data_IF_034424003208
#
_entry.id   IF_034424003208
#
_cell.length_a   1.000
_cell.length_b   1.000
_cell.length_c   1.000
_cell.angle_alpha   90.00
_cell.angle_beta   90.00
_cell.angle_gamma   90.00
#
_symmetry.space_group_name_H-M   'P 1'
#
loop_
_entity.id
_entity.type
_entity.pdbx_description
1 polymer ?
#
# COMPACT_ATOMS: atom_id res chain seq x y z
N UNK A 1 -22.86 -32.27 5.92
CA UNK A 1 -23.01 -33.25 6.96
C UNK A 1 -21.65 -33.20 8.08
N UNK A 2 -22.45 -32.99 9.18
CA UNK A 2 -21.60 -32.99 9.73
C UNK A 2 -21.15 -31.92 10.97
N UNK A 3 -21.53 -31.47 12.23
CA UNK A 3 -21.23 -30.27 12.96
C UNK A 3 -20.44 -30.68 14.13
N UNK A 4 -19.88 -30.12 14.87
CA UNK A 4 -19.85 -29.88 16.16
C UNK A 4 -18.44 -30.11 16.44
N UNK A 5 -17.20 -29.58 16.76
CA UNK A 5 -16.33 -29.42 17.91
C UNK A 5 -16.47 -28.38 19.21
N UNK A 6 -15.83 -28.61 20.12
CA UNK A 6 -16.64 -28.04 21.36
C UNK A 6 -15.86 -27.17 21.91
N UNK A 7 -14.56 -26.73 20.89
CA UNK A 7 -13.84 -25.87 21.15
C UNK A 7 -14.05 -24.23 20.74
N UNK A 8 -15.07 -24.15 20.39
CA UNK A 8 -15.41 -22.66 20.07
C UNK A 8 -16.54 -21.55 20.86
N UNK A 9 -16.73 -22.20 22.24
CA UNK A 9 -17.42 -21.46 23.45
C UNK A 9 -16.04 -21.02 24.22
N UNK A 10 -15.00 -20.76 24.14
CA UNK A 10 -14.06 -19.96 25.36
C UNK A 10 -13.97 -18.75 24.71
N UNK A 11 -13.86 -18.22 23.59
CA UNK A 11 -13.52 -16.94 23.20
C UNK A 11 -14.70 -16.10 23.85
N UNK A 12 -16.29 -16.50 23.58
CA UNK A 12 -17.45 -15.01 23.71
C UNK A 12 -17.22 -14.21 24.92
N UNK A 13 -15.77 -14.63 26.20
CA UNK A 13 -16.32 -13.67 27.31
C UNK A 13 -15.13 -13.01 27.72
N UNK A 14 -14.31 -12.51 26.34
CA UNK A 14 -13.47 -11.20 26.38
C UNK A 14 -14.20 -10.02 26.08
N UNK A 15 -14.83 -9.78 24.97
CA UNK A 15 -15.54 -8.68 24.24
C UNK A 15 -16.29 -8.32 24.73
N UNK A 16 -16.47 -7.71 25.99
CA UNK A 16 -17.17 -6.34 26.57
C UNK A 16 -16.65 -5.04 26.83
N UNK A 17 -15.60 -4.42 26.74
CA UNK A 17 -14.82 -3.43 26.85
C UNK A 17 -14.14 -2.44 25.94
N UNK A 18 -15.38 -2.20 25.38
CA UNK A 18 -14.83 -1.38 24.02
C UNK A 18 -16.08 -0.67 23.80
N UNK A 19 -15.96 0.31 24.32
CA UNK A 19 -17.13 1.20 24.74
C UNK A 19 -16.98 2.38 24.85
N UNK A 20 -17.03 3.77 24.54
CA UNK A 20 -16.93 4.77 25.78
C UNK A 20 -18.39 5.34 25.74
N UNK A 21 -18.40 5.81 26.73
CA UNK A 21 -19.62 6.13 27.64
C UNK A 21 -20.58 7.34 26.39
N UNK A 22 -21.55 7.02 26.22
CA UNK A 22 -22.46 8.35 26.03
C UNK A 22 -22.76 9.53 27.06
N UNK A 23 -22.75 11.01 26.18
CA UNK A 23 -23.02 11.67 26.76
C UNK A 23 -24.63 12.12 27.09
N UNK A 24 -25.18 11.55 28.49
CA UNK A 24 -26.70 12.48 28.73
C UNK A 24 -27.31 13.72 28.70
N UNK A 25 -27.94 14.20 28.31
CA UNK A 25 -28.90 14.90 27.68
C UNK A 25 -29.30 15.76 29.35
N UNK A 26 -29.16 16.57 29.15
CA UNK A 26 -29.70 17.28 30.49
C UNK A 26 -30.43 19.25 30.33
N UNK A 27 -31.58 18.97 30.20
CA UNK A 27 -32.68 20.08 29.53
C UNK A 27 -32.44 21.52 31.17
N UNK A 28 -32.13 22.88 30.23
CA UNK A 28 -32.95 23.69 31.34
C UNK A 28 -33.45 25.23 30.23
N UNK A 29 -34.41 25.30 30.27
CA UNK A 29 -35.03 26.76 30.02
C UNK A 29 -34.74 27.53 30.46
N UNK A 30 -34.84 28.59 29.89
CA UNK A 30 -34.79 30.24 30.12
C UNK A 30 -34.03 30.87 29.42
N UNK A 31 -34.27 32.14 28.61
CA UNK A 31 -35.41 33.18 28.94
C UNK A 31 -34.94 34.04 29.51
N UNK A 32 -34.63 35.29 28.45
CA UNK A 32 -35.27 37.02 28.87
C UNK A 32 -34.06 37.91 28.17
N UNK A 33 -34.63 38.65 27.38
CA UNK A 33 -34.41 40.17 27.10
C UNK A 33 -33.12 41.01 26.75
N UNK A 34 -33.19 41.63 25.83
CA UNK A 34 -31.99 42.53 25.45
C UNK A 34 -32.35 43.69 26.36
N UNK A 35 -31.78 45.09 26.36
CA UNK A 35 -31.32 45.76 24.52
C UNK A 35 -30.02 46.72 24.78
N UNK A 36 -29.78 46.88 23.72
CA UNK A 36 -29.54 48.10 22.84
C UNK A 36 -27.77 48.99 23.00
N UNK A 37 -26.60 49.21 22.71
CA UNK A 37 -26.50 50.24 22.07
C UNK A 37 -25.86 50.28 20.90
N UNK A 38 -26.42 51.70 19.74
CA UNK A 38 -24.96 51.91 19.07
C UNK A 38 -23.65 51.88 18.63
N UNK A 39 -23.21 51.13 17.28
CA UNK A 39 -22.60 52.56 16.51
C UNK A 39 -22.29 52.04 14.93
N UNK A 40 -22.72 52.60 14.36
CA UNK A 40 -21.89 53.17 12.80
C UNK A 40 -21.00 52.03 12.31
N UNK A 41 -21.10 51.63 10.65
CA UNK A 41 -20.13 51.68 9.42
C UNK A 41 -20.35 51.03 8.70
N UNK A 42 -20.34 51.39 7.58
CA UNK A 42 -20.27 50.93 5.97
C UNK A 42 -21.01 49.84 5.09
N UNK A 43 -21.63 50.39 4.43
CA UNK A 43 -21.97 49.54 3.01
C UNK A 43 -20.71 48.90 2.86
N UNK A 44 -20.61 47.67 2.53
CA UNK A 44 -19.94 46.79 1.62
C UNK A 44 -20.64 45.35 1.09
N UNK A 45 -20.62 44.99 -0.22
CA UNK A 45 -21.15 43.70 -0.82
C UNK A 45 -21.14 42.68 -0.34
N UNK A 46 -22.16 42.20 0.23
CA UNK A 46 -22.61 40.42 0.74
C UNK A 46 -21.76 39.82 -0.45
N UNK A 47 -20.77 39.18 -0.76
CA UNK A 47 -20.45 38.21 -1.13
C UNK A 47 -20.53 36.80 -0.26
N UNK A 48 -22.00 36.28 -0.22
CA UNK A 48 -22.09 35.15 0.06
C UNK A 48 -20.82 34.03 0.21
N UNK A 49 -19.43 33.95 0.37
CA UNK A 49 -18.44 33.21 0.72
C UNK A 49 -19.72 31.71 1.95
N UNK A 50 -20.02 30.74 1.04
CA UNK A 50 -20.51 29.38 1.45
C UNK A 50 -19.10 28.95 2.12
N UNK A 51 -18.16 29.15 3.28
CA UNK A 51 -17.49 28.70 3.61
C UNK A 51 -18.14 27.32 4.27
N UNK A 52 -17.91 26.02 3.57
CA UNK A 52 -18.82 24.72 4.07
C UNK A 52 -17.66 25.03 4.94
N UNK A 53 -17.63 24.68 5.97
CA UNK A 53 -16.56 24.54 7.01
C UNK A 53 -16.54 22.49 7.08
N UNK A 54 -15.77 22.75 6.53
CA UNK A 54 -15.07 20.69 6.38
C UNK A 54 -14.50 20.21 8.04
N UNK A 55 -15.36 19.62 8.30
CA UNK A 55 -14.85 19.02 9.92
C UNK A 55 -13.45 18.27 9.28
N UNK A 56 -12.58 18.42 9.85
CA UNK A 56 -11.16 17.86 9.65
C UNK A 56 -11.14 16.65 10.02
N UNK A 57 -10.85 15.47 8.88
CA UNK A 57 -10.88 14.19 8.82
C UNK A 57 -10.16 13.83 9.89
N UNK A 58 -10.54 13.01 11.01
CA UNK A 58 -10.31 12.42 11.68
C UNK A 58 -9.38 11.42 11.78
N UNK A 59 -7.73 11.54 11.92
CA UNK A 59 -6.79 10.57 11.68
C UNK A 59 -6.88 9.66 12.94
N UNK A 60 -7.44 8.13 12.15
CA UNK A 60 -6.73 6.98 13.63
C UNK A 60 -5.68 6.84 13.88
N UNK A 61 -5.27 6.62 14.68
CA UNK A 61 -3.81 4.89 14.98
C UNK A 61 -4.28 3.99 14.72
N UNK A 62 -3.91 3.63 14.06
CA UNK A 62 -3.66 2.09 13.53
C UNK A 62 -3.69 1.28 14.94
N UNK A 63 -4.16 0.51 15.28
CA UNK A 63 -3.33 -0.76 16.51
C UNK A 63 -3.59 -2.25 14.85
N UNK A 64 -2.17 -1.97 14.71
CA UNK A 64 -0.97 -2.22 13.64
C UNK A 64 -0.45 -3.55 13.92
N UNK A 65 -0.20 -3.76 15.41
CA UNK A 65 -0.05 -5.42 15.31
C UNK A 65 -1.41 -5.86 15.41
N UNK A 66 -2.37 -6.14 15.78
CA UNK A 66 -3.77 -6.70 15.60
C UNK A 66 -4.54 -6.64 13.79
N UNK A 67 -4.13 -5.68 13.41
CA UNK A 67 -4.25 -6.17 12.43
C UNK A 67 -3.06 -7.11 11.42
N UNK A 68 -2.09 -7.29 11.92
CA UNK A 68 -0.92 -8.32 11.05
C UNK A 68 -1.24 -9.66 11.99
N UNK A 69 -1.67 -9.72 12.77
CA UNK A 69 -2.08 -10.92 14.01
C UNK A 69 -3.37 -11.56 12.66
N UNK A 70 -4.21 -10.70 12.75
CA UNK A 70 -5.83 -10.88 12.00
C UNK A 70 -5.44 -11.29 10.77
N UNK A 71 -4.28 -11.00 9.82
CA UNK A 71 -4.40 -11.01 8.50
C UNK A 71 -3.31 -12.36 7.89
N UNK A 72 -2.02 -12.47 8.89
CA UNK A 72 -0.91 -13.67 8.76
C UNK A 72 -2.11 -14.54 9.13
N UNK A 73 -1.53 -15.83 7.64
CA UNK A 73 -2.52 -16.51 7.83
C UNK A 73 -1.33 -17.91 8.66
N UNK A 74 -1.94 -18.54 9.39
CA UNK A 74 -1.24 -19.51 10.01
C UNK A 74 -0.34 -20.33 9.19
N UNK A 75 0.83 -20.83 9.71
CA UNK A 75 1.88 -22.08 9.23
C UNK A 75 0.64 -23.57 9.35
N UNK A 76 0.29 -24.61 8.08
CA UNK A 76 -0.43 -25.55 8.35
C UNK A 76 0.34 -26.04 7.56
N UNK A 77 0.37 -27.30 7.78
CA UNK A 77 0.87 -29.04 7.14
C UNK A 77 -0.06 -28.96 6.25
N UNK A 78 -1.68 -28.94 6.26
CA UNK A 78 -2.49 -28.98 5.06
C UNK A 78 -2.33 -27.90 4.10
N UNK A 79 -1.53 -27.00 3.73
CA UNK A 79 -1.32 -25.68 2.97
C UNK A 79 -0.40 -26.30 2.28
N UNK A 80 -0.20 -25.78 0.47
CA UNK A 80 0.62 -26.32 -0.54
C UNK A 80 1.43 -25.06 -1.15
N UNK A 81 2.13 -25.02 -1.21
CA UNK A 81 3.21 -24.15 -1.87
C UNK A 81 2.33 -23.29 -2.97
N UNK A 82 2.17 -22.19 -2.92
CA UNK A 82 1.57 -20.69 -3.53
C UNK A 82 0.45 -20.59 -2.95
N UNK A 83 -0.10 -21.53 -1.65
CA UNK A 83 -1.77 -20.35 -0.66
C UNK A 83 -1.05 -19.31 -0.05
N UNK A 84 0.40 -19.12 0.24
CA UNK A 84 0.72 -17.82 1.16
C UNK A 84 1.34 -16.92 0.58
N UNK A 85 1.10 -16.95 -0.72
CA UNK A 85 1.12 -16.14 -1.51
C UNK A 85 2.17 -15.70 -2.69
N UNK A 86 1.74 -15.40 -3.74
CA UNK A 86 2.48 -15.57 -5.23
C UNK A 86 2.74 -14.35 -5.72
N UNK A 87 3.96 -13.09 -5.35
CA UNK A 87 4.36 -12.07 -5.92
C UNK A 87 4.70 -11.78 -6.98
N UNK A 88 4.28 -10.73 -8.05
CA UNK A 88 5.12 -10.54 -8.88
C UNK A 88 5.94 -9.04 -8.78
N UNK A 89 6.86 -8.82 -9.21
CA UNK A 89 7.54 -7.30 -9.23
C UNK A 89 7.62 -7.25 -10.69
N UNK A 90 7.08 -5.77 -11.09
CA UNK A 90 7.16 -5.20 -12.78
C UNK A 90 8.05 -3.80 -12.44
N UNK A 91 9.55 -4.17 -13.02
CA UNK A 91 10.33 -3.43 -12.72
C UNK A 91 12.19 -3.71 -13.58
N UNK A 92 13.25 -3.09 -12.86
CA UNK A 92 14.44 -3.26 -13.47
C UNK A 92 14.67 -3.10 -14.61
N UNK A 93 15.23 -1.95 -15.10
CA UNK A 93 15.72 -1.38 -16.08
C UNK A 93 17.14 -1.66 -16.31
N UNK A 94 17.92 -1.76 -17.05
CA UNK A 94 18.94 -1.51 -17.45
C UNK A 94 20.11 -0.81 -16.07
N UNK A 95 20.09 -0.21 -15.92
CA UNK A 95 20.10 0.66 -14.30
C UNK A 95 20.10 0.62 -12.88
N UNK A 96 18.62 -0.08 -12.41
CA UNK A 96 18.02 -0.17 -11.21
C UNK A 96 17.89 -1.40 -11.32
N UNK A 97 18.91 -2.46 -10.61
CA UNK A 97 18.36 -3.71 -10.40
C UNK A 97 18.63 -3.87 -9.28
N UNK A 98 18.53 -3.21 -8.38
CA UNK A 98 18.71 -3.48 -6.66
C UNK A 98 17.40 -3.19 -6.15
N UNK A 99 16.31 -2.13 -6.63
CA UNK A 99 15.57 -2.08 -6.22
C UNK A 99 14.39 -3.14 -6.16
N UNK A 100 14.02 -3.54 -7.35
CA UNK A 100 13.26 -4.77 -8.10
C UNK A 100 13.76 -6.25 -7.22
N UNK A 101 14.90 -6.62 -6.73
CA UNK A 101 15.83 -7.27 -5.57
C UNK A 101 14.99 -7.28 -4.31
N UNK A 102 15.20 -6.22 -3.64
CA UNK A 102 14.75 -5.61 -2.60
C UNK A 102 12.99 -5.97 -2.57
N UNK A 103 12.44 -5.42 -3.47
CA UNK A 103 10.79 -5.62 -3.01
C UNK A 103 10.59 -7.02 -3.28
N UNK A 104 11.41 -8.04 -4.13
CA UNK A 104 11.19 -9.40 -4.40
C UNK A 104 11.55 -10.32 -3.19
N UNK A 105 12.40 -10.00 -2.64
CA UNK A 105 13.39 -10.90 -1.41
C UNK A 105 13.04 -10.27 -0.35
N UNK A 106 12.24 -9.12 -0.15
CA UNK A 106 11.18 -8.92 1.30
C UNK A 106 9.91 -9.14 1.56
N UNK A 107 9.10 -9.41 -0.34
CA UNK A 107 7.85 -10.77 -0.51
C UNK A 107 8.32 -12.09 0.42
N UNK A 108 9.41 -12.23 0.03
CA UNK A 108 9.88 -13.56 0.38
C UNK A 108 10.09 -13.80 2.13
N UNK A 109 11.23 -12.67 2.62
CA UNK A 109 10.95 -12.46 3.75
C UNK A 109 9.92 -12.29 4.98
N UNK A 110 8.77 -11.73 4.48
CA UNK A 110 7.37 -11.59 4.56
C UNK A 110 6.94 -12.67 4.77
N UNK A 111 7.14 -14.19 3.99
CA UNK A 111 6.57 -15.29 4.09
C UNK A 111 5.71 -15.64 2.88
N UNK A 112 5.84 -14.78 1.71
CA UNK A 112 5.57 -15.07 0.13
C UNK A 112 5.69 -16.70 0.33
N UNK A 113 5.31 -17.59 -0.93
CA UNK A 113 5.76 -18.11 -1.17
C UNK A 113 6.71 -18.68 -2.19
N UNK A 114 5.84 -18.09 -3.05
CA UNK A 114 6.72 -17.28 -4.25
C UNK A 114 7.11 -16.10 -4.63
N UNK A 115 8.20 -15.42 -5.64
CA UNK A 115 8.18 -14.12 -5.60
C UNK A 115 9.12 -14.32 -6.98
N UNK A 116 8.29 -13.65 -7.79
CA UNK A 116 8.39 -13.47 -9.34
C UNK A 116 9.60 -12.19 -9.23
N UNK A 117 10.07 -12.11 -10.68
CA UNK A 117 10.79 -10.67 -11.10
C UNK A 117 10.64 -10.30 -12.44
N UNK A 118 9.87 -9.85 -13.30
CA UNK A 118 9.62 -9.03 -14.61
C UNK A 118 10.30 -8.50 -14.31
N UNK A 119 11.70 -8.37 -15.70
CA UNK A 119 12.31 -7.22 -15.71
C UNK A 119 13.45 -7.41 -16.88
N UNK A 120 14.06 -6.30 -17.71
CA UNK A 120 14.74 -6.34 -18.62
C UNK A 120 15.71 -7.07 -18.28
N UNK A 121 16.51 -7.69 -19.87
CA UNK A 121 17.39 -8.80 -19.85
C UNK A 121 18.73 -8.27 -19.20
N UNK A 122 19.18 -7.27 -19.65
CA UNK A 122 19.77 -6.67 -18.64
C UNK A 122 20.39 -6.61 -17.20
N UNK A 123 18.80 -6.39 -16.68
CA UNK A 123 18.40 -6.54 -15.14
C UNK A 123 19.05 -7.76 -14.92
N UNK A 124 18.52 -9.07 -15.55
CA UNK A 124 18.45 -10.45 -15.03
C UNK A 124 19.25 -10.94 -14.72
N UNK A 125 20.16 -11.11 -15.50
CA UNK A 125 21.58 -11.86 -14.87
C UNK A 125 22.48 -10.94 -13.13
N UNK A 126 22.10 -10.03 -13.09
CA UNK A 126 22.64 -9.24 -12.04
C UNK A 126 21.79 -9.43 -10.56
N UNK A 127 20.11 -9.77 -11.08
CA UNK A 127 19.21 -9.70 -9.96
C UNK A 127 19.15 -11.20 -9.72
N UNK A 128 19.77 -12.15 -10.60
CA UNK A 128 19.41 -14.07 -10.38
C UNK A 128 20.72 -14.05 -9.75
N UNK A 129 21.78 -12.88 -9.80
CA UNK A 129 23.03 -13.26 -9.11
C UNK A 129 23.17 -12.69 -7.52
N UNK A 130 22.23 -12.19 -7.00
CA UNK A 130 21.70 -12.00 -5.59
C UNK A 130 20.87 -12.73 -4.95
N UNK A 131 19.59 -13.65 -5.47
CA UNK A 131 19.34 -15.13 -4.38
C UNK A 131 18.74 -15.59 -5.77
N UNK A 132 18.69 -16.97 -5.39
CA UNK A 132 18.36 -18.31 -6.20
C UNK A 132 17.40 -18.86 -5.43
N UNK A 133 16.68 -17.92 -4.89
CA UNK A 133 15.04 -18.05 -4.53
C UNK A 133 14.12 -17.11 -5.38
N UNK A 134 14.63 -16.42 -5.97
CA UNK A 134 13.86 -15.62 -6.95
C UNK A 134 13.42 -16.10 -8.76
N UNK A 135 12.35 -15.82 -9.03
CA UNK A 135 11.82 -16.34 -10.19
C UNK A 135 12.17 -15.20 -11.29
N UNK A 136 13.23 -14.70 -11.87
CA UNK A 136 13.00 -13.91 -12.70
C UNK A 136 13.23 -14.29 -14.37
N UNK A 137 12.44 -13.27 -14.92
CA UNK A 137 11.88 -13.22 -16.25
C UNK A 137 12.35 -12.32 -17.25
N UNK A 138 13.59 -12.71 -17.69
CA UNK A 138 13.69 -11.32 -18.75
C UNK A 138 12.89 -10.71 -20.27
N UNK A 139 12.26 -10.20 -20.05
CA UNK A 139 10.98 -10.09 -21.09
C UNK A 139 10.69 -8.78 -20.99
N UNK A 140 11.24 -8.45 -20.12
CA UNK A 140 11.01 -6.55 -20.59
C UNK A 140 11.86 -5.63 -21.59
N UNK A 141 11.73 -4.99 -22.93
CA UNK A 141 12.45 -4.51 -23.20
C UNK A 141 12.67 -2.61 -23.18
N UNK A 142 13.16 -2.50 -23.53
CA UNK A 142 13.78 -0.43 -23.45
C UNK A 142 13.43 -0.01 -25.20
N UNK A 143 13.41 1.00 -24.77
CA UNK A 143 13.36 1.43 -26.53
C UNK A 143 14.56 1.00 -27.56
N UNK A 144 15.51 1.63 -26.29
CA UNK A 144 17.03 1.24 -27.28
C UNK A 144 17.13 -0.23 -28.30
N UNK A 145 16.58 -1.41 -27.35
CA UNK A 145 16.58 -2.20 -27.86
C UNK A 145 15.65 -2.93 -29.05
N UNK A 146 14.67 -1.79 -29.64
CA UNK A 146 13.33 -2.43 -30.46
C UNK A 146 13.15 -1.16 -31.69
N UNK A 147 13.18 -1.57 -32.35
CA UNK A 147 13.01 -0.75 -33.78
C UNK A 147 11.64 -0.21 -33.62
N UNK A 148 11.43 0.62 -33.96
CA UNK A 148 10.16 1.29 -34.11
C UNK A 148 9.17 0.66 -34.98
N UNK A 149 9.11 -0.19 -36.20
CA UNK A 149 8.47 -1.13 -36.76
C UNK A 149 8.38 -1.98 -35.93
N UNK A 150 8.77 -2.63 -35.19
CA UNK A 150 8.85 -3.85 -34.03
C UNK A 150 8.21 -3.64 -32.94
N UNK A 151 7.62 -2.75 -32.22
CA UNK A 151 7.17 -2.16 -30.96
C UNK A 151 6.27 -3.20 -30.43
N UNK A 152 4.86 -2.30 -31.64
CA UNK A 152 3.63 -3.28 -31.83
C UNK A 152 3.91 -5.02 -31.43
N UNK A 153 4.42 -5.72 -32.34
CA UNK A 153 5.35 -6.81 -31.78
C UNK A 153 5.38 -7.27 -30.40
N UNK A 154 6.54 -6.44 -30.35
CA UNK A 154 7.19 -6.82 -28.98
C UNK A 154 6.76 -6.66 -27.77
N UNK A 155 5.40 -5.74 -27.85
CA UNK A 155 5.02 -5.13 -26.99
C UNK A 155 3.63 -5.88 -26.57
N UNK A 156 2.97 -6.68 -27.80
CA UNK A 156 2.21 -7.93 -27.59
C UNK A 156 2.95 -8.86 -27.21
N UNK A 157 4.34 -9.06 -27.27
CA UNK A 157 5.34 -10.53 -27.28
C UNK A 157 4.95 -10.37 -25.88
N UNK A 158 5.34 -8.99 -24.68
CA UNK A 158 5.66 -8.97 -23.55
C UNK A 158 4.17 -9.14 -22.90
N UNK A 159 3.02 -8.90 -23.79
CA UNK A 159 1.82 -9.12 -22.28
C UNK A 159 1.58 -10.50 -22.58
N UNK A 160 1.70 -11.25 -24.00
CA UNK A 160 1.34 -12.64 -23.79
C UNK A 160 2.26 -13.28 -22.83
N UNK A 161 3.89 -13.10 -22.68
CA UNK A 161 4.71 -13.71 -21.77
C UNK A 161 4.46 -13.78 -20.58
N UNK A 162 3.53 -12.50 -20.12
CA UNK A 162 3.42 -12.04 -18.49
C UNK A 162 1.94 -13.02 -18.47
N UNK A 163 1.01 -12.84 -19.06
CA UNK A 163 -0.31 -13.05 -19.18
C UNK A 163 -0.23 -14.84 -18.91
N UNK A 164 0.50 -15.30 -19.07
CA UNK A 164 0.88 -16.70 -18.88
C UNK A 164 0.88 -16.72 -17.49
N UNK A 165 1.06 -16.24 -16.41
CA UNK A 165 1.29 -15.93 -15.22
C UNK A 165 0.47 -14.96 -14.18
N UNK A 166 -0.27 -14.33 -15.15
CA UNK A 166 -0.81 -13.21 -14.51
C UNK A 166 -1.85 -13.70 -13.34
N UNK A 167 -3.15 -14.88 -13.84
CA UNK A 167 -3.77 -15.10 -13.47
C UNK A 167 -3.41 -16.27 -11.84
N UNK A 168 -1.95 -16.49 -11.81
CA UNK A 168 -1.39 -17.14 -10.86
C UNK A 168 -0.88 -16.07 -9.15
N UNK A 169 -0.77 -14.68 -9.65
CA UNK A 169 -0.38 -13.80 -8.83
C UNK A 169 -1.88 -13.32 -8.02
N UNK A 170 -1.34 -13.22 -6.49
CA UNK A 170 -2.28 -12.76 -5.44
C UNK A 170 -1.98 -11.33 -5.29
N UNK A 171 -0.78 -10.88 -5.63
CA UNK A 171 -0.55 -9.26 -6.12
C UNK A 171 0.50 -8.99 -6.41
N UNK A 172 0.63 -7.96 -7.40
CA UNK A 172 1.83 -7.27 -8.42
C UNK A 172 2.30 -6.34 -7.78
N UNK A 173 3.55 -6.03 -7.61
CA UNK A 173 3.76 -4.73 -7.43
C UNK A 173 4.82 -4.07 -8.48
N UNK A 174 4.39 -2.70 -8.93
CA UNK A 174 4.92 -2.05 -10.09
C UNK A 174 6.04 -0.66 -9.66
N UNK A 175 6.68 -0.71 -10.19
CA UNK A 175 8.06 0.58 -10.48
C UNK A 175 9.20 0.39 -9.56
N UNK A 176 9.62 -0.62 -8.59
CA UNK A 176 11.11 -0.65 -8.04
C UNK A 176 11.56 -1.00 -10.02
N UNK A 177 12.53 -0.31 -9.49
CA UNK A 177 14.01 0.07 -10.32
C UNK A 177 12.94 0.51 -12.06
N UNK A 178 12.17 0.69 -12.27
CA UNK A 178 11.65 0.62 -13.49
C UNK A 178 12.00 1.43 -14.40
N UNK A 179 12.30 2.94 -13.77
CA UNK A 179 12.83 3.83 -14.99
C UNK A 179 11.75 4.32 -15.62
N UNK A 180 12.58 4.84 -16.61
CA UNK A 180 11.31 6.09 -17.31
C UNK A 180 11.22 6.21 -18.79
N UNK A 181 11.93 4.80 -19.30
CA UNK A 181 11.80 4.85 -21.06
C UNK A 181 10.80 4.12 -21.24
N UNK A 182 10.26 5.26 -22.71
CA UNK A 182 8.80 5.20 -23.09
C UNK A 182 8.19 4.20 -23.41
N UNK A 183 9.04 3.20 -24.29
CA UNK A 183 8.14 2.05 -24.61
C UNK A 183 8.34 1.08 -23.50
N UNK A 184 8.96 1.17 -22.34
CA UNK A 184 9.27 -0.04 -21.44
C UNK A 184 7.44 0.30 -20.31
N UNK A 185 7.33 1.86 -20.31
CA UNK A 185 6.10 2.29 -19.68
C UNK A 185 5.07 1.93 -20.58
N UNK A 186 4.93 1.88 -21.60
CA UNK A 186 4.05 1.59 -22.52
C UNK A 186 3.46 -0.13 -22.41
N UNK A 187 4.77 -0.55 -22.53
CA UNK A 187 4.18 -2.05 -21.95
C UNK A 187 3.73 -2.46 -20.37
N UNK A 188 4.30 -1.94 -19.82
CA UNK A 188 4.19 -2.00 -18.53
C UNK A 188 2.45 -1.14 -18.07
N UNK A 189 2.33 -0.30 -18.48
CA UNK A 189 1.07 0.03 -19.19
C UNK A 189 -0.06 -0.82 -19.56
N UNK A 190 0.51 -1.67 -20.25
CA UNK A 190 -0.26 -3.47 -20.88
C UNK A 190 -0.62 -4.28 -20.17
N UNK A 191 0.58 -4.69 -19.38
CA UNK A 191 0.50 -5.14 -17.99
C UNK A 191 -0.08 -4.91 -17.01
N UNK A 192 -0.64 -3.35 -16.32
CA UNK A 192 -1.16 -2.98 -15.24
C UNK A 192 -2.98 -2.58 -15.87
N UNK A 193 -3.45 -2.67 -16.67
CA UNK A 193 -4.40 -2.71 -17.45
C UNK A 193 -5.03 -4.13 -17.82
N UNK A 194 -3.81 -4.88 -18.23
CA UNK A 194 -4.79 -6.65 -17.84
C UNK A 194 -4.61 -7.37 -16.76
N UNK A 195 -3.54 -6.77 -15.72
CA UNK A 195 -3.88 -7.23 -13.93
C UNK A 195 -5.00 -6.71 -13.70
N UNK A 196 -5.66 -5.58 -14.34
CA UNK A 196 -7.08 -4.64 -13.62
C UNK A 196 -8.14 -5.69 -14.39
N UNK A 197 -7.89 -6.23 -15.34
CA UNK A 197 -9.07 -6.83 -16.25
C UNK A 197 -9.25 -8.82 -15.18
N UNK A 198 -7.77 -8.67 -14.82
CA UNK A 198 -7.91 -10.01 -14.22
C UNK A 198 -8.35 -10.23 -12.57
N UNK A 199 -8.74 -8.45 -12.16
CA UNK A 199 -8.46 -8.43 -10.27
C UNK A 199 -7.70 -8.64 -9.70
N UNK A 200 -6.53 -8.42 -10.22
CA UNK A 200 -5.22 -8.69 -9.27
C UNK A 200 -4.91 -7.57 -8.72
N UNK A 201 -4.30 -7.52 -7.14
CA UNK A 201 -3.98 -6.42 -6.58
C UNK A 201 -2.86 -5.84 -7.02
N UNK A 202 -2.44 -4.54 -7.49
CA UNK A 202 -1.44 -3.44 -7.92
C UNK A 202 -0.98 -2.73 -6.82
N UNK A 203 0.34 -2.87 -6.52
CA UNK A 203 1.22 -1.94 -5.28
C UNK A 203 2.58 -1.02 -6.26
N UNK A 204 2.19 0.05 -6.48
CA UNK A 204 2.36 1.15 -7.22
C UNK A 204 3.43 1.62 -6.49
N UNK A 205 4.47 1.42 -6.99
CA UNK A 205 5.73 2.11 -5.97
C UNK A 205 7.23 3.45 -7.08
N UNK A 206 7.71 3.68 -6.88
CA UNK A 206 8.91 4.89 -7.21
C UNK A 206 8.08 5.11 -8.74
N UNK A 207 9.21 4.83 -9.66
CA UNK A 207 8.65 4.73 -10.64
C UNK A 207 7.31 4.73 -11.69
N UNK A 208 6.18 3.54 -11.03
CA UNK A 208 5.60 3.18 -11.20
C UNK A 208 4.63 4.46 -11.20
N UNK A 209 4.61 5.42 -9.92
CA UNK A 209 3.98 6.38 -9.50
C UNK A 209 4.02 7.73 -10.51
N UNK A 210 5.46 7.88 -11.31
CA UNK A 210 5.42 8.38 -12.51
C UNK A 210 4.30 7.93 -13.19
N UNK A 211 4.83 6.75 -13.61
CA UNK A 211 3.69 6.53 -14.57
C UNK A 211 2.79 6.75 -14.44
N UNK A 212 1.66 6.22 -13.26
CA UNK A 212 0.53 6.94 -13.18
C UNK A 212 0.49 8.47 -12.74
N UNK A 213 0.97 8.89 -12.68
CA UNK A 213 1.26 10.60 -12.68
C UNK A 213 0.62 11.20 -13.80
N UNK A 214 1.32 10.18 -14.73
CA UNK A 214 0.95 10.41 -16.58
C UNK A 214 0.10 10.11 -17.22
N UNK A 215 -0.53 8.78 -16.59
CA UNK A 215 -1.48 8.41 -17.04
C UNK A 215 -2.73 7.67 -15.96
N UNK A 216 -3.47 8.44 -15.28
CA UNK A 216 -4.35 8.46 -14.25
C UNK A 216 -5.13 6.89 -14.35
N UNK A 217 -5.81 6.81 -15.50
CA UNK A 217 -6.61 5.82 -15.91
C UNK A 217 -6.40 4.45 -15.66
N UNK A 218 -4.74 3.98 -15.59
CA UNK A 218 -4.27 3.31 -15.10
C UNK A 218 -4.68 2.41 -13.58
N UNK A 219 -5.13 3.40 -13.03
CA UNK A 219 -5.44 3.10 -11.54
C UNK A 219 -7.03 3.71 -11.02
N UNK A 220 -7.52 4.65 -11.68
CA UNK A 220 -8.54 5.14 -11.39
C UNK A 220 -9.71 4.26 -11.13
N UNK A 221 -10.51 4.35 -10.46
CA UNK A 221 -11.44 3.37 -9.95
C UNK A 221 -11.49 2.26 -9.89
N UNK A 222 -9.94 1.66 -9.41
CA UNK A 222 -9.50 0.24 -8.97
C UNK A 222 -9.46 0.68 -7.29
N UNK A 223 -10.28 -0.19 -7.17
CA UNK A 223 -10.05 -0.74 -4.82
C UNK A 223 -8.68 -1.62 -4.70
N UNK A 224 -8.42 -2.31 -5.57
CA UNK A 224 -7.25 -3.46 -5.67
C UNK A 224 -6.04 -2.73 -5.88
N UNK A 225 -6.46 -1.54 -6.49
CA UNK A 225 -4.59 -0.52 -6.88
C UNK A 225 -4.09 0.05 -5.12
N UNK A 226 -2.90 0.15 -4.38
CA UNK A 226 -2.21 0.87 -3.51
C UNK A 226 -1.30 1.56 -4.19
N UNK A 227 -1.12 3.47 -4.01
CA UNK A 227 -0.25 4.24 -4.02
C UNK A 227 0.61 3.75 -3.28
N UNK A 228 2.38 4.13 -2.98
CA UNK A 228 3.12 4.46 -2.14
C UNK A 228 3.66 5.25 -2.23
N UNK A 229 3.44 6.95 -2.50
CA UNK A 229 4.31 7.61 -2.77
C UNK A 229 5.19 8.48 -1.36
N UNK A 230 6.35 8.23 -1.78
CA UNK A 230 7.02 9.52 -0.64
C UNK A 230 6.85 10.92 -0.83
N UNK A 231 7.10 11.84 0.08
CA UNK A 231 6.84 13.03 0.35
C UNK A 231 7.24 14.25 -1.23
N UNK A 232 7.60 13.71 -2.14
CA UNK A 232 8.30 14.58 -3.64
C UNK A 232 6.92 13.70 -4.59
N UNK A 233 7.03 12.50 -4.39
CA UNK A 233 5.78 12.06 -5.61
C UNK A 233 4.38 12.31 -5.23
N UNK A 234 3.88 12.34 -3.69
CA UNK A 234 2.85 12.90 -3.24
C UNK A 234 2.22 14.30 -3.53
N UNK A 235 3.35 15.19 -3.38
CA UNK A 235 3.20 16.33 -4.10
C UNK A 235 3.10 16.68 -5.15
N UNK A 236 3.49 15.81 -6.31
CA UNK A 236 3.14 15.47 -7.76
C UNK A 236 1.88 15.14 -8.00
N UNK A 237 1.62 14.20 -7.07
CA UNK A 237 0.34 13.68 -7.31
C UNK A 237 -0.83 14.65 -6.96
N UNK A 238 -1.10 15.33 -5.63
CA UNK A 238 -1.64 16.09 -5.52
C UNK A 238 -2.03 17.48 -6.15
N UNK A 239 -0.73 17.35 -6.73
CA UNK A 239 -0.66 19.05 -7.65
C UNK A 239 -1.37 18.74 -9.26
N UNK A 240 -0.88 17.46 -10.24
CA UNK A 240 -1.83 16.75 -11.00
C UNK A 240 -3.49 16.66 -10.79
N UNK A 241 -3.72 16.07 -9.62
CA UNK A 241 -4.91 15.52 -10.03
C UNK A 241 -5.90 16.96 -9.13
N UNK A 242 -6.01 17.00 -8.14
CA UNK A 242 -6.55 18.40 -7.26
C UNK A 242 -6.34 19.57 -7.81
N UNK A 243 -4.68 19.54 -8.50
CA UNK A 243 -4.75 21.52 -8.91
C UNK A 243 -4.36 22.53 -7.87
N UNK A 244 -3.77 22.03 -6.92
CA UNK A 244 -3.25 22.39 -5.74
C UNK A 244 -1.36 22.19 -5.11
N UNK A 245 -1.74 22.68 -4.61
CA UNK A 245 0.03 22.60 -3.29
C UNK A 245 -0.82 21.69 -1.98
N UNK A 246 0.52 20.82 -2.02
CA UNK A 246 0.29 20.18 -0.48
C UNK A 246 0.06 21.04 0.90
N UNK A 247 -0.71 21.11 1.48
CA UNK A 247 -0.65 21.72 2.80
C UNK A 247 -0.98 20.57 4.26
N UNK A 248 0.12 21.33 4.99
CA UNK A 248 0.19 20.43 6.31
C UNK A 248 -0.73 20.46 7.30
N UNK A 249 -1.59 21.27 6.98
CA UNK A 249 -2.62 21.89 7.88
C UNK A 249 -3.70 21.34 7.52
N UNK A 250 -4.21 20.81 6.80
CA UNK A 250 -4.95 19.76 6.04
C UNK A 250 -4.83 18.63 5.16
N UNK A 251 -3.71 18.23 5.82
CA UNK A 251 -3.25 17.24 4.87
C UNK A 251 -4.15 15.60 5.33
N UNK A 252 -4.74 15.48 5.98
CA UNK A 252 -5.83 14.26 6.49
C UNK A 252 -7.21 14.60 5.31
N UNK A 253 -7.50 15.67 5.11
CA UNK A 253 -8.66 16.21 4.16
C UNK A 253 -7.97 16.05 2.58
N UNK A 254 -7.15 16.21 2.11
CA UNK A 254 -6.36 16.69 1.39
C UNK A 254 -6.30 15.16 0.63
N UNK A 255 -5.97 14.29 1.61
CA UNK A 255 -5.61 12.81 1.15
C UNK A 255 -6.99 11.90 1.11
N UNK A 256 -7.94 12.60 1.44
CA UNK A 256 -9.06 12.07 1.80
C UNK A 256 -9.54 12.50 0.28
N UNK A 257 -9.98 13.78 0.00
CA UNK A 257 -10.09 13.97 -1.68
C UNK A 257 -9.20 13.75 -2.74
N UNK A 258 -8.18 13.36 -2.39
CA UNK A 258 -7.12 12.57 -3.80
C UNK A 258 -7.96 11.49 -3.93
N UNK A 259 -7.94 10.48 -2.90
CA UNK A 259 -8.20 8.94 -3.19
C UNK A 259 -9.86 9.18 -3.85
N UNK A 260 -10.49 9.80 -3.24
CA UNK A 260 -11.72 10.23 -3.65
C UNK A 260 -11.82 10.69 -5.07
N UNK A 261 -10.82 11.72 -5.69
CA UNK A 261 -11.02 11.99 -6.94
C UNK A 261 -10.14 11.04 -8.06
N UNK A 262 -9.43 9.93 -7.92
CA UNK A 262 -8.85 9.03 -8.34
C UNK A 262 -9.68 7.64 -8.04
N UNK A 263 -11.26 7.94 -7.51
CA UNK A 263 -12.08 6.91 -7.45
C UNK A 263 -11.65 5.63 -6.34
N UNK A 264 -11.29 6.17 -5.45
CA UNK A 264 -11.26 5.17 -4.26
C UNK A 264 -10.09 4.36 -4.05
N UNK A 265 -8.87 4.52 -4.95
CA UNK A 265 -7.85 4.02 -5.23
C UNK A 265 -7.05 4.20 -3.80
N UNK A 266 -6.74 3.07 -2.91
CA UNK A 266 -5.49 3.47 -2.03
C UNK A 266 -4.24 4.25 -1.64
N UNK A 267 -4.76 5.22 -1.14
CA UNK A 267 -2.70 5.78 -0.99
C UNK A 267 -2.06 5.70 0.30
N UNK A 268 -1.16 5.35 0.20
CA UNK A 268 -0.49 5.34 1.62
C UNK A 268 0.64 6.21 1.27
N UNK A 269 0.56 7.33 1.59
CA UNK A 269 1.61 8.37 2.21
C UNK A 269 2.91 8.32 2.92
N UNK A 270 3.84 7.49 2.62
CA UNK A 270 5.27 7.70 3.75
C UNK A 270 5.70 8.74 4.06
N UNK A 271 5.63 8.95 5.46
CA UNK A 271 6.13 9.86 6.21
C UNK A 271 7.11 9.60 7.39
N UNK A 272 7.32 10.55 8.28
CA UNK A 272 7.06 9.96 10.13
C UNK A 272 6.32 9.32 10.61
N UNK A 273 4.92 9.71 10.07
CA UNK A 273 3.98 8.74 10.10
C UNK A 273 3.56 8.35 9.20
N UNK A 274 3.52 6.76 8.14
CA UNK A 274 2.35 6.65 7.62
C UNK A 274 0.88 7.35 7.44
N UNK A 275 0.82 7.89 6.34
CA UNK A 275 -1.11 8.27 6.24
C UNK A 275 -1.56 7.39 5.26
N UNK A 276 -2.50 6.53 5.50
CA UNK A 276 -2.89 5.93 4.72
C UNK A 276 -4.54 5.96 4.18
N UNK A 277 -5.52 6.55 3.30
CA UNK A 277 -6.44 6.49 3.25
C UNK A 277 -6.91 5.56 1.90
N UNK A 278 -8.13 5.40 1.57
CA UNK A 278 -8.75 4.90 0.93
C UNK A 278 -10.56 5.95 -0.03
N UNK A 279 -9.83 7.22 0.37
CA UNK A 279 -11.08 7.76 0.69
C UNK A 279 -12.25 7.81 1.35
N UNK A 280 -12.17 7.28 2.04
CA UNK A 280 -13.32 7.51 3.60
C UNK A 280 -12.78 6.97 4.82
N UNK A 281 -12.09 6.57 5.10
CA UNK A 281 -11.46 6.79 6.48
C UNK A 281 -9.76 6.84 6.42
N UNK A 282 -8.78 7.80 7.30
CA UNK A 282 -7.72 8.13 7.52
C UNK A 282 -7.49 7.76 8.61
N UNK A 283 -6.05 6.45 8.79
CA UNK A 283 -5.25 5.95 9.69
C UNK A 283 -3.71 6.26 9.57
N UNK A 284 -3.15 6.10 10.44
CA UNK A 284 -1.76 6.63 10.68
C UNK A 284 -1.53 5.09 11.05
N UNK A 285 0.15 5.20 10.59
CA UNK A 285 0.94 3.88 11.64
C UNK A 285 2.40 5.33 12.10
N UNK A 286 2.37 5.25 13.08
CA UNK A 286 3.23 6.26 14.10
C UNK A 286 4.75 5.70 14.65
N UNK A 287 4.16 4.05 14.58
CA UNK A 287 5.56 2.89 14.74
C UNK A 287 6.97 3.28 14.33
N UNK A 288 8.12 3.96 15.36
CA UNK A 288 9.11 3.99 15.23
C UNK A 288 9.83 3.07 14.56
N UNK A 289 10.71 3.46 13.18
CA UNK A 289 10.78 3.00 12.01
C UNK A 289 12.80 3.04 13.07
N UNK A 290 13.49 4.29 11.69
CA UNK A 290 14.98 4.67 11.65
C UNK A 290 15.09 5.80 10.98
N UNK A 291 16.01 6.58 11.82
CA UNK A 291 16.38 7.74 11.26
C UNK A 291 17.35 7.88 10.03
N UNK A 292 17.56 6.81 10.08
CA UNK A 292 18.66 6.28 9.00
C UNK A 292 18.13 6.11 7.66
N UNK A 293 18.14 6.85 6.26
CA UNK A 293 17.24 6.62 5.37
C UNK A 293 18.18 5.39 4.01
N UNK A 294 17.93 4.35 3.87
CA UNK A 294 18.58 3.88 2.99
C UNK A 294 17.86 3.89 1.48
N UNK A 295 18.26 3.74 0.67
CA UNK A 295 17.43 3.94 -0.65
C UNK A 295 16.81 2.80 -1.29
N UNK A 296 16.72 1.39 -0.53
CA UNK A 296 15.81 0.75 -1.26
C UNK A 296 14.53 0.13 0.43
N UNK A 297 14.40 0.98 0.97
CA UNK A 297 13.28 0.61 2.27
C UNK A 297 11.96 1.15 1.45
N UNK A 298 11.98 2.34 0.29
CA UNK A 298 10.49 1.82 -0.47
C UNK A 298 10.36 0.89 -0.84
N UNK A 299 11.44 -0.35 -1.62
CA UNK A 299 11.44 -1.47 -2.42
C UNK A 299 11.11 -2.27 -1.14
N UNK A 300 11.36 -2.29 0.16
CA UNK A 300 10.87 -3.37 0.94
C UNK A 300 9.74 -3.18 1.13
N UNK A 301 9.36 -1.97 1.44
CA UNK A 301 7.65 -1.43 2.14
C UNK A 301 6.51 -2.24 0.61
N UNK A 302 7.13 -1.84 -0.37
CA UNK A 302 6.00 -2.39 -1.28
C UNK A 302 5.98 -3.73 -1.63
N UNK A 303 7.08 -4.49 -1.46
CA UNK A 303 7.30 -6.00 -1.69
C UNK A 303 6.46 -6.41 -0.43
N UNK A 304 6.27 -5.99 0.77
CA UNK A 304 5.80 -6.18 1.97
C UNK A 304 4.36 -6.07 1.89
N UNK A 305 4.12 -4.83 1.63
CA UNK A 305 2.17 -4.66 1.50
C UNK A 305 1.75 -5.26 0.29
N UNK A 306 2.83 -5.82 -0.82
CA UNK A 306 1.85 -7.15 -1.55
C UNK A 306 1.98 -7.75 -1.40
N UNK A 307 2.23 -8.84 -0.14
CA UNK A 307 2.10 -9.92 0.64
C UNK A 307 0.71 -9.47 1.43
N UNK A 308 0.88 -8.60 2.36
CA UNK A 308 0.27 -8.21 3.37
C UNK A 308 -1.19 -8.28 2.69
N UNK A 309 -1.48 -7.43 1.90
CA UNK A 309 -2.74 -6.84 0.83
C UNK A 309 -3.05 -8.44 -0.08
N UNK A 310 -2.35 -9.60 -0.06
CA UNK A 310 -3.17 -10.86 -0.64
C UNK A 310 -3.61 -11.30 0.35
N UNK A 311 -2.65 -11.41 1.84
CA UNK A 311 -3.53 -12.19 2.82
C UNK A 311 -4.83 -11.55 3.44
N UNK A 312 -4.70 -10.17 3.64
CA UNK A 312 -5.94 -9.60 4.06
C UNK A 312 -7.17 -9.91 3.02
N UNK A 313 -6.54 -10.40 1.74
CA UNK A 313 -7.87 -10.57 0.96
C UNK A 313 -8.08 -11.90 0.82
N UNK A 314 -7.18 -12.64 0.95
CA UNK A 314 -7.26 -13.95 1.08
C UNK A 314 -8.54 -14.28 2.52
N UNK A 315 -7.65 -13.50 3.75
CA UNK A 315 -8.64 -13.54 4.91
C UNK A 315 -10.48 -13.25 5.19
N UNK A 316 -10.35 -11.67 4.12
CA UNK A 316 -11.89 -11.41 4.21
C UNK A 316 -12.77 -11.98 2.97
N UNK A 317 -12.42 -13.22 2.05
CA UNK A 317 -12.50 -13.76 1.25
C UNK A 317 -13.26 -15.01 2.46
N UNK A 318 -12.34 -15.51 3.27
CA UNK A 318 -12.70 -16.57 3.75
C UNK A 318 -13.75 -16.40 5.31
N UNK A 319 -13.33 -15.30 5.31
CA UNK A 319 -14.47 -14.92 6.87
C UNK A 319 -15.95 -13.95 6.69
N UNK A 320 -16.91 -14.96 6.44
CA UNK A 320 -18.45 -14.56 5.28
C UNK A 320 -19.05 -14.06 7.05
N UNK A 321 -18.47 -12.37 7.86
CA UNK A 321 -18.78 -12.27 8.69
C UNK A 321 -19.84 -10.69 7.77
N UNK A 322 -20.98 -10.40 7.30
CA UNK A 322 -21.25 -9.44 6.82
C UNK A 322 -21.95 -8.11 7.66
N UNK A 323 -21.51 -8.34 8.80
CA UNK A 323 -22.28 -7.21 9.59
C UNK A 323 -20.99 -5.90 9.77
N UNK A 324 -19.90 -6.07 9.49
CA UNK A 324 -18.77 -5.18 10.29
C UNK A 324 -19.00 -4.13 8.94
N UNK A 325 -18.41 -2.65 9.03
CA UNK A 325 -17.98 -1.94 7.73
C UNK A 325 -16.61 -2.44 6.81
N UNK A 326 -17.00 -2.93 5.43
CA UNK A 326 -16.39 -3.65 5.28
C UNK A 326 -14.98 -2.79 4.89
N UNK A 327 -14.06 -3.30 5.90
CA UNK A 327 -12.67 -2.94 5.75
C UNK A 327 -12.17 -2.92 4.35
N UNK A 328 -11.64 -2.37 3.58
CA UNK A 328 -10.74 -2.46 2.66
C UNK A 328 -9.40 -2.97 2.58
N UNK A 329 -9.39 -4.08 1.92
CA UNK A 329 -7.99 -5.45 2.79
C UNK A 329 -6.64 -4.34 1.81
N UNK A 330 -6.78 -3.50 0.59
CA UNK A 330 -5.94 -2.87 0.59
C UNK A 330 -5.31 -1.87 1.94
N UNK A 331 -6.06 -1.41 2.71
CA UNK A 331 -5.68 -0.66 3.59
C UNK A 331 -5.35 -0.84 5.08
N UNK A 332 -5.38 -2.48 4.67
CA UNK A 332 -4.96 -3.58 6.07
C UNK A 332 -3.54 -3.95 5.67
N UNK A 333 -3.54 -4.20 4.18
CA UNK A 333 -2.31 -4.42 3.72
C UNK A 333 -1.21 -3.52 4.29
N UNK A 334 -1.55 -2.06 3.70
CA UNK A 334 -0.68 -0.94 4.13
C UNK A 334 -0.19 -0.73 5.36
N UNK A 335 -1.24 -0.61 6.21
CA UNK A 335 -0.96 -0.59 8.16
C UNK A 335 0.10 -1.92 8.71
N UNK A 336 -0.31 -2.95 7.88
CA UNK A 336 0.47 -4.32 8.17
C UNK A 336 1.92 -4.19 7.84
N UNK A 337 2.32 -3.67 6.16
CA UNK A 337 3.28 -3.62 5.58
C UNK A 337 4.64 -2.12 6.53
N UNK A 338 3.64 -0.95 7.03
CA UNK A 338 3.98 0.23 7.32
C UNK A 338 4.88 -0.46 8.57
N UNK A 339 3.76 -1.45 9.95
CA UNK A 339 4.60 -1.79 10.89
C UNK A 339 5.68 -2.92 10.84
N UNK A 340 5.50 -3.76 9.93
CA UNK A 340 6.55 -4.54 9.47
C UNK A 340 7.87 -3.37 9.73
N UNK A 341 7.85 -2.90 8.57
CA UNK A 341 9.65 -2.53 8.09
C UNK A 341 9.96 -1.43 9.21
N UNK A 342 8.75 -0.64 9.74
CA UNK A 342 9.21 0.38 10.44
C UNK A 342 10.30 -0.94 12.05
N UNK A 343 9.12 -1.72 12.34
CA UNK A 343 9.91 -2.63 13.36
C UNK A 343 11.52 -2.91 12.67
N UNK A 344 11.69 -3.70 11.68
CA UNK A 344 12.28 -4.24 11.11
C UNK A 344 13.68 -3.35 11.44
N UNK A 345 13.06 -1.69 10.74
CA UNK A 345 14.35 -0.94 10.56
C UNK A 345 14.92 -0.32 12.05
N UNK A 346 14.10 -1.04 12.50
CA UNK A 346 14.36 -0.04 14.37
C UNK A 346 15.29 -1.30 14.48
N UNK A 347 15.12 -2.25 14.54
CA UNK A 347 15.92 -3.60 14.90
C UNK A 347 17.15 -3.67 14.26
N UNK A 348 17.44 -3.16 12.62
CA UNK A 348 18.19 -2.96 12.09
C UNK A 348 19.32 -1.98 12.51
N UNK A 349 18.53 -0.98 12.57
CA UNK A 349 19.11 0.53 13.25
C UNK A 349 19.72 0.31 15.04
N UNK A 350 18.79 -0.21 15.55
CA UNK A 350 19.61 -0.89 16.57
C UNK A 350 21.04 -1.54 16.91
N UNK A 351 21.29 -2.73 15.67
CA UNK A 351 22.41 -3.02 15.46
C UNK A 351 23.31 -2.36 14.58
N UNK A 352 23.29 -1.66 14.07
CA UNK A 352 24.20 -1.24 12.46
C UNK A 352 23.99 0.49 12.73
N UNK A 353 23.00 1.17 13.38
CA UNK A 353 23.32 2.91 13.82
C UNK A 353 23.98 3.07 12.19
N UNK A 354 24.48 4.10 12.09
CA UNK A 354 24.88 4.89 11.11
C UNK A 354 25.17 3.98 9.55
N UNK A 355 25.81 2.56 10.15
CA UNK A 355 25.91 1.91 8.90
C UNK A 355 24.83 1.27 8.34
N UNK A 356 23.83 1.22 9.02
CA UNK A 356 22.34 0.87 8.29
C UNK A 356 22.42 0.72 6.92
N UNK A 357 22.11 -0.46 6.28
CA UNK A 357 21.63 -0.78 4.84
C UNK A 357 20.43 -1.01 4.52
N UNK A 358 19.74 -1.56 3.25
CA UNK A 358 18.69 -2.09 3.31
C UNK A 358 18.88 -3.41 3.42
N UNK A 359 19.90 -4.15 2.83
CA UNK A 359 19.82 -5.65 3.34
C UNK A 359 19.89 -6.04 4.67
N UNK A 360 19.98 -4.90 5.39
CA UNK A 360 20.00 -5.33 7.26
C UNK A 360 18.77 -5.37 7.55
N UNK A 361 17.87 -4.46 6.76
CA UNK A 361 16.33 -4.27 7.37
C UNK A 361 15.72 -5.84 7.03
N UNK A 362 16.50 -6.45 5.67
CA UNK A 362 15.57 -7.46 5.11
C UNK A 362 16.04 -8.65 6.43
N UNK A 363 17.41 -8.82 7.25
CA UNK A 363 17.43 -9.55 7.98
C UNK A 363 16.51 -9.40 9.36
N UNK A 364 15.96 -8.21 9.60
CA UNK A 364 15.18 -8.13 10.78
C UNK A 364 13.33 -8.52 10.57
N UNK A 365 13.18 -8.52 9.16
CA UNK A 365 11.76 -8.84 8.43
C UNK A 365 11.38 -9.86 9.09
N UNK A 366 12.00 -11.24 8.96
CA UNK A 366 11.13 -12.56 9.71
C UNK A 366 11.33 -12.32 10.87
N UNK A 367 12.25 -11.69 11.83
CA UNK A 367 12.00 -11.83 13.31
C UNK A 367 11.11 -10.67 13.47
N UNK A 368 10.71 -9.60 13.22
CA UNK A 368 9.54 -8.47 13.10
C UNK A 368 8.31 -9.40 13.35
N UNK A 369 8.00 -10.14 12.23
CA UNK A 369 7.06 -10.67 11.91
C UNK A 369 6.82 -11.80 13.32
N UNK A 370 8.00 -12.76 13.48
CA UNK A 370 7.59 -13.59 14.50
C UNK A 370 7.39 -13.42 16.14
N UNK A 371 7.76 -11.76 16.16
CA UNK A 371 7.73 -10.97 17.49
C UNK A 371 6.40 -10.81 18.01
N UNK A 372 5.28 -11.05 16.41
CA UNK A 372 4.05 -10.28 15.98
C UNK A 372 2.95 -11.58 16.87
N UNK A 373 3.25 -12.51 15.53
CA UNK A 373 2.89 -13.70 15.21
C UNK A 373 3.80 -14.74 15.03
N UNK A 374 3.86 -15.19 16.83
CA UNK A 374 4.82 -16.42 16.64
C UNK A 374 4.55 -17.68 16.00
N UNK A 375 5.27 -18.34 15.18
CA UNK A 375 5.05 -19.71 14.51
C UNK A 375 4.97 -20.93 15.57
N UNK A 376 3.96 -21.22 15.47
CA UNK A 376 3.42 -22.47 16.50
C UNK A 376 3.92 -23.81 16.12
N UNK A 377 4.82 -24.96 16.90
CA UNK A 377 4.91 -26.05 16.48
C UNK A 377 4.25 -27.22 16.24
#
# INVERSE_FOLDING_TARGET
MWATSPAFRRQLVLLRSLLPPHPSSSSSVAGRFAPASYSSGSSSSLRASHAMAASAATVYEADAEAVVRRITPPLDRARHKGQAGKIAVIGGCREYTGAPYFAAISALKVGADLSHVFCTKDAATVIKSYSPELIVHPILEESYSVRNDERASVSSKILTEVAKWMERFDCIVVGPGLGRDSFLLDCVSNIMKHARQANIPIVVDGDGLFLITNNLGLVEGNPLAILTPNVYEYKRLVQKVLNCYVNEETASEQLTALCQKIGGVTIMRKGKADVISDGKTVTQVSTFGSPRRCGGQGDILSGSVAVFASWAQQFLLSNEQPTEKRVNPMTLGCIAGSLLLRKAASLAFEKNKRSTVTTDIIEFLGKSLEDICPAEH
#
